data_IF_979531779542
#
_entry.id   IF_979531779542
#
_cell.length_a   1.000
_cell.length_b   1.000
_cell.length_c   1.000
_cell.angle_alpha   90.00
_cell.angle_beta   90.00
_cell.angle_gamma   90.00
#
_symmetry.space_group_name_H-M   'P 1'
#
loop_
_entity.id
_entity.type
_entity.pdbx_description
1 polymer ?
#
# COMPACT_ATOMS: atom_id res chain seq x y z
N UNK A 1 42.91 10.58 -11.21
CA UNK A 1 42.36 10.32 -12.27
C UNK A 1 42.41 8.45 -12.07
N UNK A 2 41.08 7.85 -10.54
CA UNK A 2 41.07 6.69 -10.50
C UNK A 2 39.74 6.03 -11.45
N UNK A 3 40.24 4.79 -12.17
CA UNK A 3 39.33 4.67 -13.25
C UNK A 3 37.64 4.29 -12.94
N UNK A 4 36.77 4.55 -13.24
CA UNK A 4 35.83 4.25 -13.15
C UNK A 4 35.24 2.82 -13.85
N UNK A 5 35.41 1.80 -13.12
CA UNK A 5 34.60 0.52 -13.83
C UNK A 5 33.47 0.32 -13.75
N UNK A 6 32.47 0.25 -14.78
CA UNK A 6 31.27 0.28 -15.05
C UNK A 6 31.15 -1.64 -14.80
N UNK A 7 30.09 -1.94 -13.91
CA UNK A 7 29.30 -3.10 -13.73
C UNK A 7 28.18 -2.87 -14.92
N UNK A 8 28.10 -4.08 -15.36
CA UNK A 8 26.85 -4.10 -16.27
C UNK A 8 26.16 -5.16 -15.27
N UNK A 9 25.02 -4.84 -15.14
CA UNK A 9 24.07 -5.98 -14.59
C UNK A 9 24.12 -6.93 -15.71
N UNK A 10 23.67 -8.46 -14.74
CA UNK A 10 22.89 -9.91 -15.61
C UNK A 10 21.94 -9.37 -15.63
N UNK A 11 20.62 -9.01 -16.49
CA UNK A 11 19.59 -9.46 -16.21
C UNK A 11 19.04 -10.50 -15.95
N UNK A 12 18.54 -11.32 -14.97
CA UNK A 12 17.76 -12.34 -14.44
C UNK A 12 16.45 -12.44 -15.46
N UNK A 13 16.67 -13.66 -16.61
CA UNK A 13 15.42 -14.03 -17.20
C UNK A 13 13.91 -14.23 -15.86
N UNK A 14 13.02 -13.51 -16.28
CA UNK A 14 11.83 -14.02 -15.58
C UNK A 14 11.01 -15.09 -16.56
N UNK A 15 10.83 -16.43 -15.66
CA UNK A 15 9.74 -17.31 -16.67
C UNK A 15 8.20 -17.00 -16.32
N UNK A 16 7.65 -16.76 -17.21
CA UNK A 16 6.42 -15.75 -17.29
C UNK A 16 5.33 -16.98 -17.38
N UNK A 17 5.35 -16.85 -15.91
CA UNK A 17 3.52 -17.51 -15.81
C UNK A 17 2.38 -16.30 -16.24
N UNK A 18 1.28 -16.35 -17.31
CA UNK A 18 0.54 -15.59 -17.53
C UNK A 18 -0.51 -15.28 -16.87
N UNK A 19 -0.03 -14.36 -15.69
CA UNK A 19 -1.37 -13.84 -14.61
C UNK A 19 -1.64 -12.50 -15.73
N UNK A 20 -2.98 -12.64 -15.49
CA UNK A 20 -3.75 -10.93 -15.93
C UNK A 20 -3.57 -10.22 -15.00
N UNK A 21 -2.32 -8.97 -15.19
CA UNK A 21 -1.65 -8.05 -14.44
C UNK A 21 -2.96 -7.02 -13.88
N UNK A 22 -3.36 -7.22 -12.64
CA UNK A 22 -4.43 -6.59 -11.91
C UNK A 22 -3.83 -5.36 -11.90
N UNK A 23 -4.04 -4.80 -12.76
CA UNK A 23 -3.53 -3.00 -13.08
C UNK A 23 -3.77 -2.08 -11.56
N UNK A 24 -3.11 -1.96 -10.07
CA UNK A 24 -3.65 -1.26 -9.12
C UNK A 24 -3.82 0.14 -9.73
N UNK A 25 -5.15 0.25 -9.41
CA UNK A 25 -6.20 1.48 -9.81
C UNK A 25 -5.92 2.33 -8.48
N UNK A 26 -5.81 3.65 -8.94
CA UNK A 26 -5.67 4.99 -7.85
C UNK A 26 -7.01 4.76 -6.85
N UNK A 27 -8.19 3.79 -7.35
CA UNK A 27 -9.42 4.15 -6.44
C UNK A 27 -8.72 3.18 -5.10
N UNK A 28 -7.67 2.47 -5.24
CA UNK A 28 -7.92 1.62 -3.71
C UNK A 28 -6.08 2.44 -2.86
N UNK A 29 -6.52 2.65 -2.17
CA UNK A 29 -5.84 3.49 -0.91
C UNK A 29 -4.69 2.92 -0.35
N UNK A 30 -3.15 2.76 -0.44
CA UNK A 30 -2.28 1.84 -0.07
C UNK A 30 -1.59 2.80 0.88
N UNK A 31 -0.51 1.86 1.64
CA UNK A 31 -0.05 2.22 2.69
C UNK A 31 1.58 1.65 2.53
N UNK A 32 2.58 2.70 3.09
CA UNK A 32 3.87 2.32 3.77
C UNK A 32 4.06 2.60 4.55
N UNK A 33 5.08 1.93 5.60
CA UNK A 33 5.26 1.75 7.13
C UNK A 33 7.12 1.62 6.94
N UNK A 34 7.45 2.59 7.75
CA UNK A 34 8.87 2.20 7.92
C UNK A 34 9.08 1.03 8.65
N UNK A 35 10.33 -0.46 8.13
CA UNK A 35 10.50 -0.88 8.86
C UNK A 35 12.16 -1.32 9.61
N UNK A 36 12.41 -1.20 10.56
CA UNK A 36 13.57 -1.52 11.03
C UNK A 36 14.08 -2.44 12.05
N UNK A 37 15.38 -2.99 11.86
CA UNK A 37 15.58 -3.83 13.13
C UNK A 37 17.31 -3.53 13.28
N UNK A 38 17.41 -3.39 14.95
CA UNK A 38 18.72 -3.25 15.27
C UNK A 38 19.97 -4.24 15.55
N UNK A 39 20.82 -4.24 15.71
CA UNK A 39 21.50 -5.90 15.71
C UNK A 39 20.79 -6.15 17.06
N UNK A 40 20.78 -5.89 18.46
CA UNK A 40 20.04 -6.31 19.19
C UNK A 40 18.43 -6.75 19.41
N UNK A 41 17.99 -6.89 18.09
CA UNK A 41 16.78 -6.88 17.42
C UNK A 41 15.82 -6.23 18.46
N UNK A 42 15.95 -5.14 18.29
CA UNK A 42 15.13 -3.86 18.72
C UNK A 42 14.71 -3.11 17.50
N UNK A 43 13.02 -3.86 17.01
CA UNK A 43 12.31 -3.27 15.55
C UNK A 43 10.44 -2.70 15.89
N UNK A 44 10.46 -2.21 14.35
CA UNK A 44 9.36 -1.93 14.16
C UNK A 44 9.24 -3.24 12.53
N UNK A 45 8.43 -4.44 12.80
CA UNK A 45 8.68 -5.47 11.63
C UNK A 45 7.55 -4.78 10.68
N UNK A 46 7.37 -5.58 9.40
CA UNK A 46 6.48 -5.30 8.31
C UNK A 46 4.98 -5.77 8.72
N UNK A 47 4.10 -4.80 8.14
CA UNK A 47 2.80 -4.64 8.41
C UNK A 47 2.08 -5.71 8.60
N UNK A 48 2.20 -6.78 7.79
CA UNK A 48 1.62 -8.09 7.82
C UNK A 48 2.04 -8.88 8.07
N UNK A 49 3.45 -8.80 9.38
CA UNK A 49 3.82 -10.11 10.00
C UNK A 49 2.78 -10.29 10.99
N UNK A 50 2.38 -11.82 11.14
CA UNK A 50 1.35 -12.62 11.78
C UNK A 50 1.59 -12.46 13.04
N UNK A 51 2.77 -11.92 13.69
CA UNK A 51 3.31 -12.22 15.46
C UNK A 51 3.34 -10.87 15.86
N UNK A 52 3.88 -9.61 14.95
CA UNK A 52 4.55 -8.16 15.33
C UNK A 52 4.03 -6.87 14.53
N UNK A 53 3.06 -7.89 13.80
CA UNK A 53 2.73 -6.84 12.63
C UNK A 53 1.27 -6.04 13.37
N UNK A 54 0.99 -5.62 12.14
CA UNK A 54 -0.02 -4.41 12.37
C UNK A 54 -1.45 -4.95 12.72
N UNK A 55 -1.92 -4.30 14.30
CA UNK A 55 -3.01 -4.63 14.52
C UNK A 55 -2.52 -5.73 15.98
N UNK A 56 -1.71 -5.97 15.61
CA UNK A 56 -1.25 -7.79 16.61
C UNK A 56 -0.96 -7.04 18.09
N UNK A 57 -1.14 -8.00 19.01
CA UNK A 57 -0.97 -7.71 19.72
C UNK A 57 -0.76 -8.90 20.73
N UNK A 58 0.14 -8.94 21.83
CA UNK A 58 0.65 -9.91 22.88
C UNK A 58 -0.39 -10.16 23.98
N UNK A 59 -0.06 -11.58 24.21
CA UNK A 59 -1.66 -11.66 25.07
C UNK A 59 -1.85 -10.80 26.75
N UNK A 60 -0.70 -10.17 27.02
CA UNK A 60 -0.91 -9.37 27.79
C UNK A 60 -0.86 -7.67 27.30
N UNK A 61 -1.70 -7.56 25.99
CA UNK A 61 -2.06 -6.38 25.61
C UNK A 61 -0.86 -5.70 24.74
N UNK A 62 0.36 -6.17 25.06
CA UNK A 62 1.69 -5.71 24.63
C UNK A 62 1.01 -5.11 22.87
N UNK A 63 1.42 -3.79 22.46
CA UNK A 63 0.91 -3.72 20.85
C UNK A 63 2.17 -3.83 19.93
N UNK A 64 2.51 -4.05 19.06
CA UNK A 64 3.98 -4.46 18.77
C UNK A 64 4.52 -3.59 18.01
N UNK A 65 3.41 -3.54 16.98
CA UNK A 65 3.94 -2.05 15.52
C UNK A 65 3.84 -1.10 15.65
N UNK A 66 3.13 -0.41 16.68
CA UNK A 66 3.20 1.52 16.39
C UNK A 66 4.12 2.02 17.42
N UNK A 67 5.53 0.79 18.04
CA UNK A 67 6.37 1.11 18.59
C UNK A 67 7.83 0.98 17.86
N UNK A 68 9.16 1.17 18.28
CA UNK A 68 10.03 -0.10 18.17
C UNK A 68 9.95 -1.16 19.83
N UNK A 69 10.05 -2.24 19.13
CA UNK A 69 9.86 -3.03 20.41
C UNK A 69 11.17 -4.05 20.65
N UNK A 70 11.82 -3.68 21.58
CA UNK A 70 13.09 -4.44 22.19
C UNK A 70 12.65 -5.81 23.31
N UNK A 71 13.65 -5.92 23.79
CA UNK A 71 13.53 -7.24 24.21
C UNK A 71 14.22 -6.78 26.00
N UNK A 72 13.53 -7.47 27.56
CA UNK A 72 13.99 -7.38 28.63
C UNK A 72 13.99 -8.99 29.24
N UNK A 73 14.99 -9.96 28.44
CA UNK A 73 14.55 -11.34 29.18
C UNK A 73 13.45 -11.75 28.22
N UNK A 74 12.60 -12.72 28.32
CA UNK A 74 11.70 -13.00 27.53
C UNK A 74 10.06 -11.46 27.63
N UNK A 75 10.40 -10.47 28.10
CA UNK A 75 9.10 -9.37 27.99
C UNK A 75 9.38 -8.84 27.16
N UNK A 76 8.63 -8.23 26.32
CA UNK A 76 8.58 -7.27 25.56
C UNK A 76 9.13 -5.47 25.63
N UNK A 77 9.82 -4.75 25.64
CA UNK A 77 9.53 -3.29 25.88
C UNK A 77 9.64 -2.83 25.18
N UNK A 78 8.73 -1.39 24.72
CA UNK A 78 8.75 -0.47 24.07
C UNK A 78 9.95 0.33 24.02
N UNK A 79 10.64 0.97 23.49
CA UNK A 79 11.99 1.49 22.89
C UNK A 79 11.64 3.02 22.55
N UNK A 80 10.03 3.71 22.56
CA UNK A 80 9.85 4.32 21.99
C UNK A 80 8.88 4.49 20.64
N UNK A 81 9.54 5.57 19.37
CA UNK A 81 8.84 5.40 18.13
C UNK A 81 7.78 6.28 17.75
N UNK A 82 7.72 7.24 17.38
CA UNK A 82 6.96 8.39 16.65
C UNK A 82 7.10 7.72 15.38
N UNK A 83 6.00 7.51 14.62
CA UNK A 83 5.85 7.47 13.50
C UNK A 83 5.34 8.09 12.40
N UNK A 84 5.63 8.71 11.53
CA UNK A 84 5.09 9.17 10.12
C UNK A 84 4.71 8.17 9.39
N UNK A 85 3.85 7.75 9.15
CA UNK A 85 3.31 6.30 7.67
C UNK A 85 2.60 7.31 6.80
N UNK A 86 2.65 6.43 5.31
CA UNK A 86 2.41 7.14 4.30
C UNK A 86 0.83 6.30 3.83
N UNK A 87 -0.18 7.12 3.24
CA UNK A 87 -0.92 6.92 2.07
C UNK A 87 -0.56 7.47 0.75
N UNK A 88 -0.61 6.11 0.19
CA UNK A 88 -0.42 5.93 -1.15
C UNK A 88 -1.64 6.01 -2.04
N UNK A 89 -1.84 7.13 -2.59
CA UNK A 89 -3.33 7.49 -3.66
C UNK A 89 -3.24 7.80 -4.99
N UNK A 90 -1.64 6.93 -5.52
CA UNK A 90 -1.18 7.42 -6.79
C UNK A 90 -0.03 7.39 -6.92
N UNK A 91 0.66 8.10 -8.31
CA UNK A 91 1.57 8.34 -8.66
C UNK A 91 2.46 9.57 -7.56
N UNK A 92 3.48 9.45 -7.21
CA UNK A 92 3.86 10.61 -6.49
C UNK A 92 5.35 10.11 -5.74
N UNK A 93 5.95 11.30 -4.59
CA UNK A 93 6.90 11.04 -3.93
C UNK A 93 6.50 10.78 -2.60
N UNK A 94 6.88 9.87 -1.36
CA UNK A 94 6.20 9.85 -0.56
C UNK A 94 7.36 9.23 0.77
N UNK A 95 7.00 10.09 1.94
CA UNK A 95 8.14 9.77 3.05
C UNK A 95 7.62 9.26 4.22
N UNK A 96 8.20 8.07 4.83
CA UNK A 96 8.05 6.91 6.21
C UNK A 96 8.86 7.59 6.62
N UNK A 97 8.53 7.70 8.44
CA UNK A 97 9.96 7.76 9.21
C UNK A 97 9.41 7.40 10.24
N UNK A 98 10.56 7.47 11.38
CA UNK A 98 10.62 7.57 12.65
C UNK A 98 11.49 8.14 13.44
N UNK A 99 10.70 8.77 14.70
CA UNK A 99 11.53 10.06 15.73
C UNK A 99 11.11 9.15 17.48
N UNK A 100 11.84 9.85 18.04
CA UNK A 100 11.64 9.20 19.47
C UNK A 100 11.72 7.72 20.20
N UNK A 101 13.28 7.51 19.59
CA UNK A 101 13.40 6.17 20.11
C UNK A 101 14.46 5.97 20.26
N UNK A 102 14.38 4.84 21.41
CA UNK A 102 15.90 4.36 21.88
C UNK A 102 16.84 3.00 21.91
N UNK A 103 17.89 3.00 20.37
CA UNK A 103 18.07 1.90 20.10
C UNK A 103 19.14 1.27 21.36
N UNK A 104 19.12 2.36 22.25
CA UNK A 104 20.04 1.79 23.47
C UNK A 104 21.45 1.84 23.01
N UNK A 105 22.74 0.63 23.57
CA UNK A 105 24.05 0.15 23.04
C UNK A 105 24.06 -0.25 21.31
N UNK A 106 23.13 -0.02 20.74
CA UNK A 106 23.40 -1.14 19.45
C UNK A 106 24.29 -0.24 18.61
N UNK A 107 25.14 -0.11 17.62
CA UNK A 107 25.72 0.25 17.16
C UNK A 107 25.50 0.26 15.59
N UNK A 108 24.55 -0.68 15.30
CA UNK A 108 24.32 -0.96 13.36
C UNK A 108 22.77 -1.63 13.46
N UNK A 109 22.18 -1.13 12.33
CA UNK A 109 20.92 -1.83 11.73
C UNK A 109 21.36 -2.75 11.29
N UNK A 110 20.34 -4.11 11.17
CA UNK A 110 20.22 -5.43 10.88
C UNK A 110 18.98 -4.97 9.71
N UNK A 111 18.12 -4.37 9.76
CA UNK A 111 17.43 -3.95 8.64
C UNK A 111 16.78 -2.79 8.57
N UNK A 112 16.84 -2.08 7.76
CA UNK A 112 16.14 -0.89 7.36
C UNK A 112 15.15 -1.15 5.81
N UNK A 113 13.85 -0.82 5.90
CA UNK A 113 12.94 -0.80 4.92
C UNK A 113 12.02 -0.33 4.99
N UNK A 114 11.21 -0.22 3.76
CA UNK A 114 9.57 0.41 3.36
C UNK A 114 9.18 -1.03 3.20
N UNK A 115 8.06 -0.80 4.22
CA UNK A 115 6.77 -1.87 4.22
C UNK A 115 5.46 -1.54 3.81
N UNK A 116 5.46 -2.50 2.47
CA UNK A 116 3.72 -1.90 1.72
C UNK A 116 2.81 -2.58 1.55
N UNK A 117 1.55 -2.18 1.46
CA UNK A 117 0.49 -2.89 1.42
C UNK A 117 0.44 -2.90 -0.17
N UNK A 118 1.15 -2.52 -1.31
CA UNK A 118 0.97 -2.72 -2.30
C UNK A 118 1.64 -4.19 -3.38
N UNK A 119 0.83 -5.08 -4.02
CA UNK A 119 0.74 -6.17 -4.50
C UNK A 119 1.92 -6.16 -5.74
N UNK A 120 2.66 -7.20 -5.04
CA UNK A 120 4.19 -7.33 -5.81
C UNK A 120 3.45 -7.16 -7.45
N UNK A 121 2.23 -7.82 -8.09
CA UNK A 121 1.52 -7.67 -9.46
C UNK A 121 1.11 -6.77 -9.98
N UNK A 122 1.30 -5.91 -8.99
CA UNK A 122 -0.12 -4.43 -9.42
C UNK A 122 0.46 -3.62 -10.33
N UNK A 123 1.50 -4.09 -10.91
CA UNK A 123 2.28 -3.06 -12.15
C UNK A 123 2.98 -1.57 -11.81
N UNK A 124 2.83 -1.45 -9.88
CA UNK A 124 3.66 -0.05 -9.81
C UNK A 124 5.60 -0.50 -9.85
N UNK A 125 5.84 0.70 -9.77
CA UNK A 125 7.33 0.61 -9.01
C UNK A 125 7.45 1.47 -7.97
N UNK A 126 8.81 0.99 -7.25
CA UNK A 126 9.59 1.98 -6.28
C UNK A 126 10.66 2.17 -7.01
N UNK A 127 11.27 3.84 -6.85
CA UNK A 127 12.43 4.16 -7.27
C UNK A 127 12.60 5.22 -6.58
N UNK A 128 14.03 6.18 -6.75
CA UNK A 128 14.63 6.89 -5.93
C UNK A 128 14.95 7.16 -4.25
N UNK A 129 14.55 5.53 -3.84
CA UNK A 129 14.65 5.77 -1.99
C UNK A 129 15.76 6.23 -1.87
N UNK A 130 15.70 7.32 -0.60
CA UNK A 130 16.25 8.13 -0.37
C UNK A 130 16.40 8.02 1.15
N UNK A 131 17.58 7.16 1.72
CA UNK A 131 17.96 7.54 3.14
C UNK A 131 18.09 8.09 3.50
N UNK A 132 17.57 9.06 4.26
CA UNK A 132 18.41 10.12 5.65
C UNK A 132 17.79 9.75 7.20
N UNK A 133 18.99 9.81 7.94
CA UNK A 133 19.67 9.65 8.55
C UNK A 133 20.32 10.53 10.21
N UNK A 134 19.28 11.18 10.78
CA UNK A 134 19.82 12.69 11.33
C UNK A 134 19.84 14.06 10.64
N UNK A 135 18.42 13.92 9.96
CA UNK A 135 18.58 14.95 9.33
C UNK A 135 19.45 14.61 7.69
N UNK A 136 20.80 14.03 7.90
CA UNK A 136 21.72 13.63 6.46
C UNK A 136 21.13 12.55 5.87
N UNK A 137 21.13 13.07 4.63
CA UNK A 137 20.90 11.82 3.18
C UNK A 137 22.42 11.27 3.49
N UNK A 138 22.48 9.59 3.52
CA UNK A 138 23.18 8.97 3.68
C UNK A 138 23.76 7.66 1.98
N UNK A 139 22.41 7.81 1.28
CA UNK A 139 22.39 6.86 0.39
C UNK A 139 21.06 7.34 -0.51
N UNK A 140 20.92 7.09 -1.78
CA UNK A 140 20.02 7.03 -2.91
C UNK A 140 19.64 6.15 -3.73
N UNK A 141 18.78 5.11 -3.75
CA UNK A 141 19.36 4.26 -4.76
C UNK A 141 18.08 4.52 -5.87
N UNK A 142 18.67 4.38 -7.16
CA UNK A 142 17.69 5.04 -8.18
C UNK A 142 16.57 4.18 -8.24
N UNK A 143 16.57 2.48 -8.30
CA UNK A 143 15.96 1.68 -8.22
C UNK A 143 15.83 0.70 -6.84
N UNK A 144 14.87 0.70 -6.50
CA UNK A 144 14.65 0.16 -5.45
C UNK A 144 15.04 -1.46 -5.08
N UNK A 145 15.70 -1.56 -4.07
CA UNK A 145 16.05 -3.02 -4.06
C UNK A 145 15.05 -4.37 -3.05
N UNK A 146 14.18 -4.45 -3.90
CA UNK A 146 13.10 -5.54 -3.34
C UNK A 146 13.48 -6.40 -2.38
N UNK A 147 12.62 -6.58 -1.86
CA UNK A 147 13.27 -7.65 -0.26
C UNK A 147 12.76 -9.14 -1.26
N UNK A 148 13.61 -10.17 -1.73
CA UNK A 148 14.07 -11.40 -2.03
C UNK A 148 12.87 -12.46 -1.48
N UNK A 149 12.80 -12.15 -0.35
CA UNK A 149 11.60 -13.14 0.80
C UNK A 149 10.12 -12.26 0.53
N UNK A 150 9.73 -10.92 0.33
CA UNK A 150 8.53 -10.88 -0.13
C UNK A 150 7.74 -11.64 -1.21
N UNK A 151 6.94 -12.17 -1.06
CA UNK A 151 5.97 -12.73 -1.69
C UNK A 151 4.19 -12.46 -2.02
N UNK A 152 3.95 -11.49 -1.30
CA UNK A 152 3.13 -10.43 -1.67
C UNK A 152 2.85 -9.23 -2.28
N UNK A 153 4.03 -8.87 -1.55
CA UNK A 153 3.76 -6.96 -0.98
C UNK A 153 5.07 -6.25 -1.45
N UNK A 154 5.24 -5.10 -2.20
CA UNK A 154 6.21 -4.81 -2.87
C UNK A 154 7.17 -4.10 -1.16
N UNK A 155 8.27 -4.64 -1.12
CA UNK A 155 9.17 -4.18 -0.04
C UNK A 155 10.48 -4.38 -0.48
N UNK A 156 10.52 -2.42 -0.08
CA UNK A 156 11.78 -1.76 -0.67
C UNK A 156 12.89 -2.28 0.85
N UNK A 157 14.37 -2.35 0.03
CA UNK A 157 15.02 -2.92 1.33
C UNK A 157 16.22 -1.91 0.86
N UNK A 158 16.90 -1.05 1.89
CA UNK A 158 17.95 0.07 1.64
C UNK A 158 18.79 -0.78 2.92
N UNK A 159 18.86 -1.64 4.04
CA UNK A 159 19.65 -2.30 4.98
C UNK A 159 19.41 -3.54 5.05
N UNK A 160 20.32 -4.55 4.38
CA UNK A 160 20.00 -5.55 4.93
C UNK A 160 21.40 -6.73 5.31
N UNK A 161 21.28 -7.07 6.56
CA UNK A 161 22.79 -7.88 6.32
C UNK A 161 22.83 -9.36 5.91
N UNK A 162 22.02 -9.74 5.46
CA UNK A 162 22.06 -11.08 4.79
C UNK A 162 21.55 -11.04 3.47
N UNK A 163 21.89 -9.59 2.76
CA UNK A 163 21.62 -9.39 1.30
C UNK A 163 22.61 -8.71 0.93
N UNK A 164 23.58 -9.96 -0.33
CA UNK A 164 24.97 -9.60 -1.06
C UNK A 164 24.66 -8.47 -2.00
N UNK A 165 23.29 -8.24 -2.62
CA UNK A 165 23.19 -6.70 -3.64
C UNK A 165 23.39 -5.56 -2.19
N UNK A 166 22.95 -5.51 -1.00
CA UNK A 166 23.24 -4.76 -0.59
C UNK A 166 24.39 -4.29 0.87
N UNK A 167 25.43 -5.21 0.57
CA UNK A 167 26.62 -5.26 1.42
C UNK A 167 26.95 -6.29 1.98
N UNK A 168 25.83 -6.59 2.84
CA UNK A 168 25.24 -7.41 3.99
C UNK A 168 25.96 -6.78 5.41
N UNK A 169 26.67 -7.53 6.14
CA UNK A 169 27.17 -6.76 7.50
C UNK A 169 28.36 -5.43 7.17
N UNK A 170 28.60 -5.42 6.03
CA UNK A 170 29.57 -4.26 5.98
C UNK A 170 28.86 -2.96 5.54
N UNK A 171 27.32 -3.39 4.98
CA UNK A 171 26.43 -2.47 4.10
C UNK A 171 26.73 -1.88 2.36
N UNK A 172 26.12 -1.24 2.29
CA UNK A 172 26.41 -0.20 0.63
C UNK A 172 26.73 0.70 1.31
N UNK A 173 26.39 1.84 2.20
CA UNK A 173 26.72 2.90 2.61
C UNK A 173 26.87 3.03 4.42
N UNK A 174 27.89 4.13 4.34
CA UNK A 174 28.00 4.34 6.22
C UNK A 174 26.96 5.04 6.82
N UNK A 175 26.47 4.77 7.88
CA UNK A 175 26.22 5.89 8.76
C UNK A 175 26.46 5.65 10.12
N UNK A 176 26.22 6.59 11.22
CA UNK A 176 25.91 6.42 12.38
C UNK A 176 24.64 6.00 13.04
N UNK A 177 25.15 5.09 14.28
CA UNK A 177 23.38 4.63 14.65
C UNK A 177 22.95 5.27 15.07
N UNK A 178 21.48 5.76 14.12
CA UNK A 178 20.46 6.98 14.31
C UNK A 178 20.30 7.21 15.92
N UNK A 179 20.14 8.71 15.91
CA UNK A 179 19.51 9.47 17.50
C UNK A 179 18.53 10.02 17.53
N UNK A 180 18.09 10.25 16.88
CA UNK A 180 17.12 11.49 16.04
C UNK A 180 15.85 11.38 15.30
N UNK A 181 16.07 10.65 14.13
CA UNK A 181 15.32 10.42 13.40
C UNK A 181 16.08 9.46 11.89
N UNK A 182 15.48 8.75 11.68
CA UNK A 182 14.84 7.73 10.43
C UNK A 182 14.04 8.04 9.49
N UNK A 183 14.67 8.77 8.25
CA UNK A 183 13.58 8.87 7.08
C UNK A 183 13.88 8.28 5.90
N UNK A 184 12.83 7.59 5.36
CA UNK A 184 12.69 7.33 3.86
C UNK A 184 11.80 7.78 2.99
N UNK A 185 12.49 8.99 2.03
CA UNK A 185 11.68 9.07 1.10
C UNK A 185 12.01 7.98 -0.52
N UNK A 186 10.64 8.06 -1.14
CA UNK A 186 10.77 7.12 -2.03
C UNK A 186 9.66 7.34 -3.53
N UNK A 187 9.59 7.33 -4.62
CA UNK A 187 8.89 7.62 -5.74
C UNK A 187 8.14 6.39 -6.13
N UNK A 188 6.55 6.51 -5.84
CA UNK A 188 5.81 5.61 -6.35
C UNK A 188 5.21 5.66 -8.31
N UNK A 189 5.41 5.30 -8.92
CA UNK A 189 5.18 5.09 -10.20
C UNK A 189 4.21 3.96 -11.21
N UNK A 190 3.45 4.13 -11.91
CA UNK A 190 2.71 2.80 -12.74
C UNK A 190 1.45 2.77 -12.02
N UNK A 191 0.46 3.65 -10.71
CA UNK A 191 -0.30 3.88 -10.62
C UNK A 191 -1.28 4.31 -11.46
N UNK A 192 -2.14 3.36 -12.43
CA UNK A 192 -3.24 4.25 -13.03
C UNK A 192 -4.26 4.58 -12.81
N UNK A 193 -4.61 6.10 -13.32
CA UNK A 193 -5.98 6.82 -12.98
C UNK A 193 -7.39 5.71 -12.93
N UNK A 194 -7.69 5.33 -12.78
CA UNK A 194 -9.16 4.77 -12.57
C UNK A 194 -9.89 4.76 -14.14
N UNK A 195 -9.98 3.87 -14.96
CA UNK A 195 -10.53 3.47 -16.13
C UNK A 195 -12.35 4.05 -15.72
N UNK A 196 -12.58 5.25 -15.80
CA UNK A 196 -14.04 5.61 -15.70
C UNK A 196 -15.10 4.14 -16.03
N UNK A 197 -15.62 3.53 -14.94
CA UNK A 197 -16.59 2.22 -15.28
C UNK A 197 -17.26 2.87 -16.27
N UNK A 198 -17.31 2.04 -17.71
CA UNK A 198 -18.06 2.39 -18.53
C UNK A 198 -19.57 2.33 -18.11
N UNK A 199 -20.59 3.23 -18.92
CA UNK A 199 -21.56 3.56 -17.81
C UNK A 199 -22.03 2.76 -18.23
N UNK A 200 -23.07 2.16 -17.63
CA UNK A 200 -24.32 0.87 -17.62
C UNK A 200 -24.86 1.70 -18.87
N UNK A 201 -24.61 1.00 -20.15
CA UNK A 201 -25.60 1.26 -21.65
C UNK A 201 -26.88 0.35 -20.78
N UNK A 202 -28.49 1.19 -20.28
CA UNK A 202 -29.33 0.53 -20.05
C UNK A 202 -30.11 -0.10 -20.70
N UNK A 203 -30.00 -1.48 -20.17
CA UNK A 203 -30.62 -1.94 -21.22
C UNK A 203 -32.21 -2.20 -21.23
N UNK A 204 -32.70 -1.41 -22.72
CA UNK A 204 -33.96 -1.71 -22.76
C UNK A 204 -35.09 -2.44 -22.68
N UNK A 205 -36.10 -1.83 -21.90
CA UNK A 205 -36.74 -3.24 -20.99
C UNK A 205 -37.45 -3.88 -22.35
N UNK A 206 -37.89 -5.30 -22.54
CA UNK A 206 -38.81 -5.69 -24.00
C UNK A 206 -39.24 -5.91 -23.32
N UNK A 207 -40.78 -5.25 -24.31
CA UNK A 207 -42.21 -5.25 -23.93
C UNK A 207 -42.62 -6.74 -23.96
N UNK A 208 -43.19 -7.15 -22.82
CA UNK A 208 -43.93 -8.47 -22.67
C UNK A 208 -45.07 -7.94 -23.39
N UNK A 209 -45.64 -9.60 -24.33
CA UNK A 209 -46.95 -9.62 -25.03
C UNK A 209 -47.89 -9.84 -23.62
N UNK A 210 -49.21 -9.38 -23.96
CA UNK A 210 -50.14 -8.92 -22.97
C UNK A 210 -50.53 -10.43 -23.12
N UNK A 211 -51.17 -10.82 -22.12
CA UNK A 211 -51.99 -11.88 -22.11
C UNK A 211 -53.89 -11.39 -21.82
N UNK A 212 -54.98 -11.72 -22.77
CA UNK A 212 -56.20 -11.44 -22.41
C UNK A 212 -56.93 -12.66 -21.55
N UNK A 213 -57.55 -12.40 -20.91
CA UNK A 213 -58.32 -13.55 -20.49
C UNK A 213 -59.43 -13.28 -19.86
N UNK A 214 -60.63 -13.32 -20.19
CA UNK A 214 -62.42 -12.70 -20.79
C UNK A 214 -63.11 -13.05 -19.28
N UNK A 215 -63.87 -12.08 -18.85
CA UNK A 215 -65.18 -11.78 -17.95
C UNK A 215 -65.79 -12.99 -17.52
N UNK A 216 -66.74 -12.80 -16.32
CA UNK A 216 -67.15 -11.86 -15.34
C UNK A 216 -67.87 -12.67 -14.33
N UNK A 217 -68.67 -12.60 -13.74
CA UNK A 217 -69.20 -11.13 -12.74
C UNK A 217 -69.82 -11.47 -10.96
N UNK A 218 -69.21 -10.38 -10.64
CA UNK A 218 -70.41 -10.26 -9.28
C UNK A 218 -70.33 -11.15 -8.06
N UNK A 219 -70.43 -10.90 -6.56
CA UNK A 219 -70.68 -10.16 -5.73
C UNK A 219 -71.12 -10.32 -4.08
N UNK A 220 -70.16 -9.02 -3.70
CA UNK A 220 -70.84 -8.84 -2.26
C UNK A 220 -70.01 -8.49 -1.37
N UNK A 221 -69.82 -6.91 -1.10
CA UNK A 221 -69.86 -6.15 -0.03
C UNK A 221 -68.38 -6.58 0.89
N UNK A 222 -67.82 -5.11 1.47
CA UNK A 222 -67.23 -4.61 2.58
C UNK A 222 -65.87 -5.28 3.46
N UNK A 223 -64.96 -4.85 3.58
CA UNK A 223 -64.75 -3.60 4.13
C UNK A 223 -62.73 -3.66 4.14
N UNK A 224 -62.32 -2.07 4.01
CA UNK A 224 -61.18 -1.32 4.00
C UNK A 224 -60.02 -1.90 3.37
N UNK A 225 -59.36 -1.22 2.51
CA UNK A 225 -57.79 -0.64 2.75
C UNK A 225 -57.56 -0.35 1.21
N UNK A 226 -57.52 1.34 1.05
CA UNK A 226 -57.90 2.49 -0.23
C UNK A 226 -56.55 2.67 -1.13
N UNK A 227 -56.52 2.60 -2.00
CA UNK A 227 -56.13 3.45 -3.08
C UNK A 227 -54.41 3.39 -3.18
N UNK A 228 -54.03 2.71 -4.38
CA UNK A 228 -53.42 3.01 -5.22
C UNK A 228 -53.65 4.78 -5.56
N UNK A 229 -52.51 4.68 -6.06
CA UNK A 229 -51.65 6.44 -6.97
C UNK A 229 -50.90 5.95 -8.08
N UNK A 230 -51.55 6.06 -9.72
CA UNK A 230 -51.02 6.15 -10.64
C UNK A 230 -50.25 7.29 -11.11
N UNK A 231 -49.24 7.84 -11.20
CA UNK A 231 -48.66 9.15 -11.67
C UNK A 231 -47.77 8.78 -12.66
N UNK A 232 -47.45 9.00 -13.80
CA UNK A 232 -47.79 9.64 -15.14
C UNK A 232 -46.55 10.34 -15.51
N UNK A 233 -46.19 10.08 -16.59
CA UNK A 233 -44.83 10.68 -17.35
C UNK A 233 -44.76 11.80 -17.93
N UNK A 234 -44.27 12.57 -17.74
CA UNK A 234 -44.45 13.93 -18.51
C UNK A 234 -42.84 14.04 -19.33
N UNK A 235 -42.33 14.04 -20.55
CA UNK A 235 -41.40 14.11 -21.15
C UNK A 235 -41.50 15.98 -21.21
N UNK A 236 -40.61 16.75 -21.44
CA UNK A 236 -40.07 17.94 -22.59
C UNK A 236 -38.89 17.90 -23.10
N UNK A 237 -38.69 18.37 -24.47
CA UNK A 237 -37.72 18.02 -25.01
C UNK A 237 -37.46 19.88 -25.40
N UNK A 238 -36.11 20.16 -25.66
CA UNK A 238 -35.57 21.32 -26.40
C UNK A 238 -35.31 22.46 -25.10
N UNK A 239 -34.47 23.42 -25.95
CA UNK A 239 -33.79 23.78 -26.63
C UNK A 239 -31.87 24.06 -27.01
N UNK A 240 -31.87 23.87 -28.10
CA UNK A 240 -30.32 24.06 -28.51
C UNK A 240 -30.21 25.98 -28.60
N UNK A 241 -28.97 26.51 -28.18
CA UNK A 241 -28.42 27.84 -29.05
C UNK A 241 -27.05 27.29 -28.87
N UNK A 242 -26.53 27.47 -30.09
CA UNK A 242 -25.17 27.42 -30.31
C UNK A 242 -24.54 29.58 -30.10
N UNK A 243 -23.34 29.58 -29.90
CA UNK A 243 -22.59 30.96 -30.12
C UNK A 243 -22.53 31.93 -29.41
N UNK A 244 -20.99 32.14 -28.84
CA UNK A 244 -20.05 32.81 -29.57
C UNK A 244 -18.83 32.21 -28.66
#
# INVERSE_FOLDING_TARGET
>A
MKNLRTLSAIAAAAMAVSMIPVSASAEDTYHAYIGVQSASYSFRNAWYDTTYGQGIAGEDGTVYFDQITGWDGPTAVSKGGVFTDAEITGDGTYTVSVTDFDFGSDETLNLLFISTDMPLDCGATISDVKVTIDGSTKYTFDEAYLSPDAKEYLEPMCINIWNDDLGKEDGLFGYMMPTDSIELTFTVSGLSAAEEAPAEEEAAVEEAPAVEETTAPTTGNTTAGALLAVMGVAAAAAVVSKRK
#
